data_IF_592706237827
#
_entry.id   IF_592706237827
#
_cell.length_a   1.000
_cell.length_b   1.000
_cell.length_c   1.000
_cell.angle_alpha   90.00
_cell.angle_beta   90.00
_cell.angle_gamma   90.00
#
_symmetry.space_group_name_H-M   'P 1'
#
loop_
_entity.id
_entity.type
_entity.pdbx_description
1 polymer ?
#
# COMPACT_ATOMS: atom_id res chain seq x y z
N UNK A 1 -2.06 7.29 -10.84
CA UNK A 1 -1.98 5.83 -10.44
C UNK A 1 -3.67 5.35 -10.28
N UNK A 2 -3.87 4.09 -11.51
CA UNK A 2 -5.24 3.20 -11.47
C UNK A 2 -5.45 3.46 -9.98
N UNK A 3 -6.97 2.83 -9.37
CA UNK A 3 -7.56 2.62 -8.25
C UNK A 3 -8.73 1.97 -8.20
N UNK A 4 -8.72 0.97 -7.98
CA UNK A 4 -9.90 0.11 -7.63
C UNK A 4 -11.32 0.06 -8.36
N UNK A 5 -12.00 1.11 -9.14
CA UNK A 5 -12.85 1.53 -10.02
C UNK A 5 -12.79 2.28 -11.32
N UNK A 6 -11.17 1.74 -11.86
CA UNK A 6 -10.36 2.14 -13.31
C UNK A 6 -10.26 4.22 -13.02
N UNK A 7 -10.35 4.73 -11.84
CA UNK A 7 -10.47 6.16 -11.79
C UNK A 7 -8.68 6.11 -11.40
N UNK A 8 -8.19 6.97 -12.29
CA UNK A 8 -6.85 7.95 -12.38
C UNK A 8 -7.05 9.11 -11.07
N UNK A 9 -5.65 8.52 -10.40
CA UNK A 9 -5.92 9.17 -9.28
C UNK A 9 -4.23 9.55 -9.10
N UNK A 10 -3.82 11.08 -9.32
CA UNK A 10 -2.84 11.86 -9.29
C UNK A 10 -1.85 11.92 -8.21
N UNK A 11 -0.63 10.86 -8.20
CA UNK A 11 0.13 11.16 -7.32
C UNK A 11 0.77 12.54 -7.16
N UNK A 12 1.35 13.22 -5.76
CA UNK A 12 2.22 13.92 -5.78
C UNK A 12 4.08 13.62 -5.80
N UNK A 13 3.89 12.88 -5.99
CA UNK A 13 5.63 11.90 -6.57
C UNK A 13 5.86 10.51 -5.91
N UNK A 14 6.94 10.17 -6.10
CA UNK A 14 7.11 9.01 -5.62
C UNK A 14 7.96 8.88 -4.81
N UNK A 15 8.34 8.19 -3.64
CA UNK A 15 9.08 7.43 -2.18
C UNK A 15 9.48 6.46 -3.34
N UNK A 16 11.01 6.38 -3.36
CA UNK A 16 12.20 5.53 -3.91
C UNK A 16 12.33 4.56 -2.79
N UNK A 17 12.71 3.87 -3.17
CA UNK A 17 13.42 2.46 -2.73
C UNK A 17 13.33 2.79 -1.04
N UNK A 18 12.38 2.72 -0.21
CA UNK A 18 11.71 3.10 0.86
C UNK A 18 11.87 1.98 1.74
N UNK A 19 12.62 1.88 2.48
CA UNK A 19 12.81 0.96 3.71
C UNK A 19 11.14 0.60 4.50
N UNK A 20 10.72 -0.46 4.48
CA UNK A 20 9.22 -0.60 5.44
C UNK A 20 9.47 -1.88 5.98
N UNK A 21 9.00 -1.85 7.74
CA UNK A 21 8.94 -3.00 8.24
C UNK A 21 7.65 -3.23 8.45
N UNK A 22 6.84 -3.88 7.83
CA UNK A 22 5.60 -4.86 7.91
C UNK A 22 5.29 -5.83 8.91
N UNK A 23 5.57 -5.74 10.49
CA UNK A 23 5.69 -6.71 11.34
C UNK A 23 7.00 -7.40 11.33
N UNK A 24 7.16 -8.47 10.81
CA UNK A 24 8.81 -8.93 11.10
C UNK A 24 9.62 -9.20 9.38
N UNK A 25 8.61 -8.73 8.42
CA UNK A 25 9.00 -8.72 7.04
C UNK A 25 9.93 -7.24 6.73
N UNK A 26 10.85 -7.11 6.46
CA UNK A 26 11.61 -6.13 5.87
C UNK A 26 11.21 -6.03 4.28
N UNK A 27 10.95 -4.90 4.03
CA UNK A 27 10.60 -4.67 2.50
C UNK A 27 10.95 -3.25 2.18
N UNK A 28 11.92 -3.25 0.64
CA UNK A 28 12.18 -2.14 0.05
C UNK A 28 11.13 -1.94 -1.08
N UNK A 29 10.60 -0.98 -1.17
CA UNK A 29 9.56 -0.28 -2.06
C UNK A 29 9.55 1.07 -2.97
N UNK A 30 9.13 1.07 -4.28
CA UNK A 30 8.98 2.59 -4.25
C UNK A 30 7.28 2.53 -4.20
N UNK A 31 6.97 3.68 -3.41
CA UNK A 31 5.36 4.13 -2.96
C UNK A 31 5.41 5.25 -3.61
N UNK A 32 3.81 5.59 -4.14
CA UNK A 32 3.12 6.70 -4.54
C UNK A 32 3.02 7.72 -3.47
N UNK A 33 3.06 8.99 -3.29
CA UNK A 33 2.47 10.12 -2.74
C UNK A 33 1.45 10.22 -2.85
N UNK A 34 0.09 9.69 -1.87
CA UNK A 34 -0.95 10.68 -2.40
C UNK A 34 -1.60 11.61 -0.81
N UNK A 35 -2.32 12.11 -1.15
CA UNK A 35 -3.03 13.02 -0.34
C UNK A 35 -4.31 12.37 -0.04
N UNK A 36 -4.37 11.29 1.17
CA UNK A 36 -5.28 10.88 1.87
C UNK A 36 -6.02 11.30 2.54
N UNK A 37 -7.32 11.66 2.86
CA UNK A 37 -7.81 12.05 3.41
C UNK A 37 -8.63 11.28 4.78
N UNK A 38 -7.60 10.69 5.45
CA UNK A 38 -8.16 9.59 6.55
C UNK A 38 -7.08 8.45 6.85
N UNK A 39 -6.65 7.80 6.00
CA UNK A 39 -5.45 6.57 5.55
C UNK A 39 -4.10 7.11 5.91
N UNK A 40 -3.40 6.34 6.20
CA UNK A 40 -2.13 6.61 6.08
C UNK A 40 -1.34 5.90 5.08
N UNK A 41 -1.48 4.71 4.91
CA UNK A 41 -0.92 3.64 3.25
C UNK A 41 -2.13 3.03 3.38
N UNK A 42 -2.29 3.08 1.75
CA UNK A 42 -3.15 1.96 0.88
C UNK A 42 -2.10 0.89 0.42
N UNK A 43 -2.30 -0.22 1.01
CA UNK A 43 -1.44 -1.98 0.33
C UNK A 43 -2.62 -1.79 -0.86
N UNK A 44 -1.73 -1.84 -2.15
CA UNK A 44 -2.80 -2.03 -3.45
C UNK A 44 -2.39 -3.90 -3.67
N UNK A 45 -3.27 -3.95 -4.91
CA UNK A 45 -2.78 -5.30 -5.11
C UNK A 45 -1.60 -6.15 -5.30
N UNK A 46 -0.61 -5.41 -5.87
CA UNK A 46 0.48 -5.13 -6.09
C UNK A 46 1.31 -6.29 -4.95
N UNK A 47 1.00 -5.84 -3.89
CA UNK A 47 1.68 -6.44 -2.56
C UNK A 47 1.17 -7.78 -2.25
N UNK A 48 -0.11 -8.31 -3.03
CA UNK A 48 -0.28 -9.57 -2.81
C UNK A 48 0.42 -10.47 -3.67
N UNK A 49 1.86 -10.29 -3.97
CA UNK A 49 2.72 -11.17 -4.67
C UNK A 49 4.07 -10.78 -3.27
N UNK A 50 3.51 -10.78 -2.92
CA UNK A 50 4.74 -10.40 -1.62
C UNK A 50 4.26 -11.92 -0.23
N UNK A 51 3.45 -12.58 -0.86
CA UNK A 51 3.00 -14.39 -0.42
C UNK A 51 1.69 -14.02 0.05
N UNK A 52 1.41 -15.58 0.53
CA UNK A 52 -0.19 -15.36 1.01
C UNK A 52 -0.30 -14.45 2.02
N UNK A 53 -1.01 -13.15 1.56
CA UNK A 53 -2.19 -12.37 2.28
C UNK A 53 -3.19 -13.02 2.90
N UNK A 54 -3.01 -13.07 4.08
CA UNK A 54 -4.38 -13.78 5.17
C UNK A 54 -4.59 -12.25 5.55
N UNK A 55 -6.37 -11.60 5.53
CA UNK A 55 -6.74 -11.02 5.82
C UNK A 55 -7.61 -11.54 7.23
N UNK A 56 -7.57 -11.00 8.06
CA UNK A 56 -9.15 -11.63 9.48
C UNK A 56 -9.37 -10.33 9.75
N UNK A 57 -10.55 -10.13 9.14
CA UNK A 57 -11.49 -8.93 9.43
C UNK A 57 -12.39 -8.78 11.45
N UNK A 58 -12.31 -9.90 11.27
CA UNK A 58 -13.32 -10.21 12.89
C UNK A 58 -12.05 -9.68 13.83
N UNK A 59 -10.66 -9.91 13.65
CA UNK A 59 -9.58 -9.41 14.79
C UNK A 59 -9.68 -7.59 14.60
N UNK A 60 -10.93 -7.25 13.92
CA UNK A 60 -10.54 -5.37 13.29
C UNK A 60 -11.50 -5.04 14.52
N UNK A 61 -12.33 -5.63 15.12
CA UNK A 61 -13.64 -5.29 15.48
C UNK A 61 -13.39 -4.79 17.15
#
# INVERSE_FOLDING_TARGET
VKVGKGQIIKSSGVCRSLDLQLQEMGIKENLHVFALEGEKVVLGLEWMKLGRVKVDFREMI
#
